data_IF_839086947160
#
_entry.id   IF_839086947160
#
_cell.length_a   1.000
_cell.length_b   1.000
_cell.length_c   1.000
_cell.angle_alpha   90.00
_cell.angle_beta   90.00
_cell.angle_gamma   90.00
#
_symmetry.space_group_name_H-M   'P 1'
#
loop_
_entity.id
_entity.type
_entity.pdbx_description
1 polymer ?
#
# COMPACT_ATOMS: atom_id res chain seq x y z
N UNK A 1 17.37 19.97 29.67
CA UNK A 1 18.59 20.26 29.30
C UNK A 1 18.48 19.18 27.83
N UNK A 2 18.83 19.44 26.59
CA UNK A 2 18.93 19.25 25.56
C UNK A 2 20.39 19.37 25.12
N UNK A 3 21.38 18.15 24.94
CA UNK A 3 22.39 18.21 24.90
C UNK A 3 22.77 18.69 23.18
N UNK A 4 23.91 19.38 22.94
CA UNK A 4 23.98 20.22 21.78
C UNK A 4 24.30 19.14 20.67
N UNK A 5 24.66 17.63 21.17
CA UNK A 5 24.47 16.78 19.81
C UNK A 5 23.22 16.77 19.64
N UNK A 6 22.26 16.36 20.24
CA UNK A 6 20.55 16.25 19.74
C UNK A 6 20.10 17.17 19.33
N UNK A 7 20.24 18.18 19.27
CA UNK A 7 20.46 19.57 18.16
C UNK A 7 20.74 19.64 16.92
N UNK A 8 22.04 18.98 16.91
CA UNK A 8 22.49 19.07 15.10
C UNK A 8 21.87 17.47 14.42
N UNK A 9 21.52 16.67 15.31
CA UNK A 9 20.97 15.13 14.91
C UNK A 9 19.36 15.43 14.44
N UNK A 10 18.49 16.14 15.22
CA UNK A 10 17.39 16.78 14.81
C UNK A 10 17.35 17.98 13.54
N UNK A 11 18.54 18.72 13.16
CA UNK A 11 18.70 19.48 12.40
C UNK A 11 18.74 18.51 11.10
N UNK A 12 19.55 17.44 11.03
CA UNK A 12 20.19 16.56 10.23
C UNK A 12 18.59 15.89 9.50
N UNK A 13 18.20 15.17 10.26
CA UNK A 13 17.11 14.58 10.12
C UNK A 13 15.70 15.26 9.52
N UNK A 14 15.49 16.91 9.87
CA UNK A 14 14.74 17.70 9.19
C UNK A 14 14.97 18.29 7.55
N UNK A 15 16.63 18.39 7.87
CA UNK A 15 17.32 18.10 5.99
C UNK A 15 16.56 17.23 5.50
N UNK A 16 17.00 15.97 5.95
CA UNK A 16 16.35 14.51 5.38
C UNK A 16 15.09 14.68 4.70
N UNK A 17 14.09 15.09 6.01
CA UNK A 17 12.55 14.91 5.77
C UNK A 17 12.26 16.18 4.62
N UNK A 18 13.24 17.35 4.58
CA UNK A 18 12.56 18.39 3.37
C UNK A 18 12.89 17.64 2.40
N UNK A 19 14.09 16.90 2.19
CA UNK A 19 14.74 16.49 0.97
C UNK A 19 13.36 15.11 0.49
N UNK A 20 13.38 14.60 1.73
CA UNK A 20 12.12 13.17 0.94
C UNK A 20 10.97 14.24 0.29
N UNK A 21 10.13 15.27 1.40
CA UNK A 21 8.99 15.95 0.99
C UNK A 21 9.27 16.02 -0.64
N UNK A 22 10.13 16.95 -0.72
CA UNK A 22 10.74 17.67 -2.51
C UNK A 22 10.52 16.06 -3.46
N UNK A 23 11.16 15.00 -2.60
CA UNK A 23 10.73 13.50 -4.21
C UNK A 23 9.45 13.44 -4.12
N UNK A 24 8.91 13.20 -3.06
CA UNK A 24 7.10 13.08 -3.03
C UNK A 24 6.68 13.96 -3.75
N UNK A 25 6.57 15.38 -3.78
CA UNK A 25 6.05 16.24 -4.85
C UNK A 25 6.90 16.08 -5.98
N UNK A 26 7.85 15.86 -6.23
CA UNK A 26 8.25 15.71 -7.97
C UNK A 26 7.97 14.26 -8.39
N UNK A 27 7.32 13.10 -7.57
CA UNK A 27 6.57 12.13 -8.33
C UNK A 27 5.34 12.60 -8.80
N UNK A 28 4.76 13.55 -7.46
CA UNK A 28 3.47 14.23 -7.85
C UNK A 28 3.12 14.80 -8.93
N UNK A 29 4.32 15.85 -9.24
CA UNK A 29 4.03 17.01 -10.51
C UNK A 29 3.95 15.90 -11.64
N UNK A 30 5.27 15.16 -12.33
CA UNK A 30 5.27 14.04 -12.69
C UNK A 30 3.95 13.40 -13.33
N UNK A 31 3.26 12.64 -12.42
CA UNK A 31 2.05 11.97 -11.89
C UNK A 31 1.04 12.65 -12.90
N UNK A 32 1.18 14.08 -12.28
CA UNK A 32 0.12 15.33 -13.13
C UNK A 32 0.52 15.16 -14.25
N UNK A 33 1.60 15.53 -14.96
CA UNK A 33 2.09 15.82 -16.15
C UNK A 33 1.69 15.11 -17.29
N UNK A 34 1.07 13.34 -16.61
CA UNK A 34 0.35 12.55 -17.20
C UNK A 34 1.25 11.92 -18.69
N UNK A 35 2.88 11.75 -18.27
CA UNK A 35 3.86 11.78 -19.51
C UNK A 35 4.44 9.90 -18.86
N UNK A 36 4.18 9.47 -17.82
CA UNK A 36 4.61 8.35 -17.18
C UNK A 36 4.12 7.22 -17.91
N UNK A 37 4.62 6.15 -18.61
CA UNK A 37 4.15 5.40 -19.03
C UNK A 37 3.80 4.48 -17.68
N UNK A 38 3.30 3.26 -18.12
CA UNK A 38 2.47 2.69 -17.13
C UNK A 38 3.75 1.72 -16.05
N UNK A 39 4.82 1.16 -16.77
CA UNK A 39 6.40 1.10 -16.43
C UNK A 39 6.82 1.82 -15.30
N UNK A 40 6.65 2.85 -15.85
CA UNK A 40 7.25 4.42 -15.17
C UNK A 40 6.59 4.34 -13.64
N UNK A 41 5.45 4.57 -13.82
CA UNK A 41 3.87 4.21 -12.57
C UNK A 41 4.36 3.61 -12.01
N UNK A 42 4.76 2.46 -11.97
CA UNK A 42 4.99 1.30 -11.02
C UNK A 42 5.94 1.15 -10.09
N UNK A 43 7.38 1.71 -11.19
CA UNK A 43 8.88 1.99 -10.39
C UNK A 43 8.15 3.12 -9.60
N UNK A 44 7.62 4.51 -10.36
CA UNK A 44 7.22 5.30 -9.18
C UNK A 44 6.79 5.29 -8.21
N UNK A 45 5.84 4.37 -7.92
CA UNK A 45 5.15 3.76 -6.98
C UNK A 45 5.71 3.30 -6.07
N UNK A 46 6.26 1.63 -6.33
CA UNK A 46 7.60 1.54 -5.33
C UNK A 46 8.42 2.50 -4.75
N UNK A 47 8.74 3.30 -5.59
CA UNK A 47 9.75 4.46 -4.78
C UNK A 47 9.03 5.24 -3.90
N UNK A 48 7.67 5.58 -4.18
CA UNK A 48 6.78 6.16 -3.15
C UNK A 48 6.59 5.60 -1.92
N UNK A 49 6.49 4.08 -2.18
CA UNK A 49 6.76 3.55 -1.13
C UNK A 49 7.59 3.46 0.06
N UNK A 50 8.98 3.54 -0.96
CA UNK A 50 10.28 3.64 0.51
C UNK A 50 10.49 4.87 0.44
N UNK A 51 9.95 5.95 0.30
CA UNK A 51 10.09 7.31 0.77
C UNK A 51 9.20 7.27 1.56
N UNK A 52 8.19 7.05 1.58
CA UNK A 52 7.27 7.00 3.13
C UNK A 52 7.42 6.52 4.24
N UNK A 53 8.27 5.19 3.97
CA UNK A 53 9.16 4.47 5.03
C UNK A 53 10.32 5.29 5.29
N UNK A 54 10.68 5.59 4.88
CA UNK A 54 11.99 6.79 5.24
C UNK A 54 11.35 8.05 5.91
N UNK A 55 10.47 8.35 5.28
CA UNK A 55 9.85 10.00 5.61
C UNK A 55 9.09 10.11 7.24
N UNK A 56 8.16 8.47 7.01
CA UNK A 56 8.06 8.37 8.74
C UNK A 56 8.79 7.96 9.43
N UNK A 57 9.96 7.23 9.17
CA UNK A 57 10.51 7.19 10.62
C UNK A 57 11.56 8.40 10.33
N UNK A 58 11.98 9.10 9.43
CA UNK A 58 12.59 10.60 10.21
C UNK A 58 11.51 11.71 10.94
N UNK A 59 10.16 11.36 10.61
CA UNK A 59 9.14 11.90 11.51
C UNK A 59 8.85 11.36 12.86
N UNK A 60 8.80 10.09 13.26
CA UNK A 60 9.33 9.74 14.33
C UNK A 60 10.15 10.02 15.49
N UNK A 61 11.82 9.92 14.80
CA UNK A 61 12.45 10.48 15.11
C UNK A 61 12.72 11.78 15.79
N UNK A 62 12.02 12.57 14.76
CA UNK A 62 11.62 14.05 15.27
C UNK A 62 10.53 14.34 16.47
N UNK A 63 9.19 13.04 16.13
CA UNK A 63 8.68 13.19 17.24
C UNK A 63 8.79 13.20 18.57
N UNK A 64 10.26 11.52 18.38
CA UNK A 64 10.96 11.26 19.58
C UNK A 64 11.50 12.77 20.63
N UNK A 65 12.23 13.58 20.13
CA UNK A 65 12.77 14.61 20.82
C UNK A 65 11.63 15.82 20.82
N UNK A 66 10.89 16.13 20.12
CA UNK A 66 10.42 17.60 20.25
C UNK A 66 8.73 17.30 20.31
N UNK A 67 7.93 16.02 20.22
CA UNK A 67 6.50 15.70 20.24
C UNK A 67 6.28 16.18 18.88
N UNK A 68 4.79 15.67 18.80
CA UNK A 68 4.31 15.95 17.40
C UNK A 68 4.58 16.78 16.19
N UNK A 69 4.78 16.50 15.18
CA UNK A 69 5.49 17.25 14.00
C UNK A 69 5.04 18.12 13.39
N UNK A 70 4.53 19.32 13.13
CA UNK A 70 3.80 19.89 12.21
C UNK A 70 4.02 19.42 10.75
N UNK A 71 4.61 19.38 10.14
CA UNK A 71 5.05 18.37 9.02
C UNK A 71 4.10 16.78 9.23
N UNK A 72 4.08 16.65 10.07
CA UNK A 72 3.31 14.99 9.70
C UNK A 72 2.01 14.60 9.16
N UNK A 73 1.35 16.27 9.30
CA UNK A 73 -0.03 15.99 8.03
C UNK A 73 0.18 16.33 6.46
N UNK A 74 0.88 17.34 6.25
CA UNK A 74 1.24 17.54 4.87
C UNK A 74 2.24 16.37 4.37
N UNK A 75 3.20 15.59 5.18
CA UNK A 75 3.90 14.62 4.25
C UNK A 75 2.66 13.51 3.94
N UNK A 76 1.43 13.15 4.89
CA UNK A 76 0.87 12.56 4.90
C UNK A 76 -0.17 12.39 3.51
N UNK A 77 -0.46 14.20 3.73
CA UNK A 77 -1.31 14.29 2.36
C UNK A 77 -0.68 14.62 1.23
N UNK A 78 0.73 15.04 0.99
CA UNK A 78 1.43 14.75 -0.17
C UNK A 78 1.56 13.17 -0.65
N UNK A 79 2.07 11.94 0.33
CA UNK A 79 2.05 10.49 0.01
C UNK A 79 0.83 10.28 -1.06
N UNK A 80 -0.18 10.40 0.32
CA UNK A 80 -1.73 10.08 -0.64
C UNK A 80 -2.27 10.47 -1.41
N UNK A 81 -1.83 11.61 -2.47
CA UNK A 81 -1.83 12.39 -3.12
C UNK A 81 -0.99 11.80 -4.45
N UNK A 82 -0.09 11.84 -3.97
CA UNK A 82 0.88 11.19 -5.09
C UNK A 82 0.62 9.44 -5.20
N UNK A 83 -0.02 8.85 -4.26
CA UNK A 83 -0.28 7.53 -4.73
C UNK A 83 -1.73 7.62 -5.13
N UNK A 84 -2.60 8.34 -4.82
CA UNK A 84 -3.85 8.85 -6.33
C UNK A 84 -3.62 8.79 -7.64
N UNK A 85 -2.98 9.66 -8.00
CA UNK A 85 -2.01 10.34 -8.98
C UNK A 85 -1.69 9.08 -10.15
N UNK A 86 -0.88 8.38 -8.93
CA UNK A 86 -0.25 7.50 -9.76
C UNK A 86 -0.78 5.95 -10.08
N UNK A 87 -1.74 5.90 -9.31
CA UNK A 87 -3.34 5.14 -9.29
C UNK A 87 -3.95 5.43 -10.64
N UNK A 88 -4.03 6.40 -10.96
CA UNK A 88 -5.29 6.57 -11.90
C UNK A 88 -4.33 6.61 -13.39
N UNK A 89 -2.64 6.57 -13.29
CA UNK A 89 -2.27 6.59 -14.36
C UNK A 89 -2.39 4.52 -14.81
N UNK A 90 -3.01 3.69 -14.02
CA UNK A 90 -3.01 2.06 -13.47
C UNK A 90 -4.52 2.11 -13.60
N UNK A 91 -5.36 2.00 -14.70
CA UNK A 91 -6.74 1.55 -14.70
C UNK A 91 -7.39 0.28 -14.32
N UNK A 92 -5.57 -0.10 -13.90
CA UNK A 92 -6.07 -2.14 -13.78
C UNK A 92 -5.66 -2.27 -11.65
N UNK A 93 -5.37 -0.85 -11.51
CA UNK A 93 -5.73 -0.95 -9.82
C UNK A 93 -6.45 0.36 -9.01
N UNK A 94 -8.08 -0.55 -9.12
CA UNK A 94 -9.23 0.59 -9.08
C UNK A 94 -9.39 0.72 -7.68
N UNK A 95 -8.58 1.72 -6.92
CA UNK A 95 -8.76 2.91 -6.05
C UNK A 95 -10.46 3.64 -6.80
N UNK A 96 -11.82 2.95 -6.56
CA UNK A 96 -12.78 4.24 -6.91
C UNK A 96 -13.00 4.22 -6.07
N UNK A 97 -12.83 6.15 -5.82
CA UNK A 97 -14.03 6.82 -5.63
C UNK A 97 -15.64 6.38 -5.59
N UNK A 98 -16.40 6.22 -5.23
CA UNK A 98 -17.47 5.63 -4.88
C UNK A 98 -18.43 6.83 -5.87
N UNK A 99 -18.57 7.18 -7.26
CA UNK A 99 -19.62 7.63 -8.25
C UNK A 99 -21.24 7.26 -7.90
N UNK A 100 -21.71 7.12 -6.73
CA UNK A 100 -22.90 6.97 -6.43
C UNK A 100 -23.49 7.77 -7.91
N UNK A 101 -24.25 7.05 -8.97
CA UNK A 101 -25.61 6.49 -9.21
C UNK A 101 -25.41 5.89 -10.72
N UNK A 102 -26.51 4.69 -10.33
CA UNK A 102 -27.88 4.18 -11.02
C UNK A 102 -27.36 4.34 -12.46
N UNK A 103 -27.38 3.16 -12.88
CA UNK A 103 -28.92 2.78 -13.69
C UNK A 103 -27.93 0.92 -14.42
N UNK A 104 -28.91 0.37 -14.46
CA UNK A 104 -28.89 -1.41 -14.59
C UNK A 104 -28.42 -1.58 -15.91
N UNK A 105 -27.31 -2.39 -16.46
CA UNK A 105 -27.01 -3.24 -17.42
C UNK A 105 -26.36 -5.07 -16.98
N UNK A 106 -26.75 -5.60 -17.13
CA UNK A 106 -26.17 -7.12 -17.45
C UNK A 106 -24.41 -7.12 -18.17
N UNK A 107 -23.60 -7.25 -17.42
CA UNK A 107 -22.16 -7.19 -18.02
C UNK A 107 -21.96 -8.80 -17.73
N UNK A 108 -22.13 -9.06 -18.84
CA UNK A 108 -21.25 -10.85 -18.87
C UNK A 108 -19.68 -11.15 -18.65
N UNK A 109 -20.28 -12.25 -17.65
CA UNK A 109 -18.91 -13.06 -16.74
C UNK A 109 -17.58 -12.43 -17.10
N UNK A 110 -16.71 -12.07 -17.17
CA UNK A 110 -15.41 -11.51 -17.57
C UNK A 110 -14.74 -13.14 -16.39
N UNK A 111 -14.35 -14.00 -16.90
CA UNK A 111 -13.82 -14.81 -15.87
C UNK A 111 -12.35 -14.45 -14.89
N UNK A 112 -11.96 -13.33 -15.17
CA UNK A 112 -10.60 -12.56 -14.46
C UNK A 112 -10.86 -11.56 -13.26
N UNK A 113 -11.98 -11.79 -12.71
CA UNK A 113 -12.06 -10.91 -11.72
C UNK A 113 -12.46 -11.92 -10.42
N UNK A 114 -11.18 -11.64 -9.48
CA UNK A 114 -11.88 -12.51 -8.17
C UNK A 114 -13.00 -12.12 -7.69
N UNK A 115 -13.80 -12.99 -7.31
CA UNK A 115 -15.37 -13.17 -6.80
C UNK A 115 -14.89 -11.65 -5.93
N UNK A 116 -16.19 -11.24 -6.50
CA UNK A 116 -16.65 -10.05 -5.27
C UNK A 116 -17.04 -10.69 -4.18
N UNK A 117 -15.82 -10.11 -2.92
CA UNK A 117 -16.71 -10.69 -1.58
C UNK A 117 -17.79 -9.98 -1.44
N UNK A 118 -18.53 -10.52 -0.94
CA UNK A 118 -19.95 -9.79 -0.41
C UNK A 118 -19.71 -9.79 0.99
N UNK A 119 -19.32 -8.68 1.38
CA UNK A 119 -18.81 -8.17 3.28
C UNK A 119 -20.05 -8.25 3.57
N UNK A 120 -20.40 -8.58 4.72
CA UNK A 120 -21.80 -7.80 5.42
C UNK A 120 -21.55 -6.51 5.75
N UNK A 121 -22.10 -5.48 6.23
CA UNK A 121 -22.24 -4.08 6.25
C UNK A 121 -21.32 -3.71 7.97
N UNK A 122 -19.62 -3.57 7.51
CA UNK A 122 -19.30 -3.35 8.47
C UNK A 122 -19.35 -1.89 9.51
N UNK A 123 -19.16 -1.71 10.42
CA UNK A 123 -19.70 -0.53 11.18
C UNK A 123 -18.40 0.15 11.46
N UNK A 124 -17.51 -0.78 11.88
CA UNK A 124 -15.99 -0.36 12.16
C UNK A 124 -16.22 -0.51 13.68
N UNK A 125 -17.15 -0.62 14.65
CA UNK A 125 -17.13 -1.21 15.67
C UNK A 125 -16.38 -2.31 16.08
N UNK A 126 -15.75 -1.96 17.58
CA UNK A 126 -14.13 -2.77 18.07
C UNK A 126 -15.06 -4.80 18.29
N UNK A 127 -16.07 -4.44 18.73
CA UNK A 127 -16.90 -5.35 18.87
C UNK A 127 -17.02 -6.71 17.80
N UNK A 128 -16.94 -5.78 16.48
CA UNK A 128 -16.98 -6.74 15.09
C UNK A 128 -15.91 -7.07 14.54
N UNK A 129 -14.53 -6.84 15.02
CA UNK A 129 -13.34 -7.03 15.11
C UNK A 129 -12.97 -8.14 14.50
N UNK A 130 -12.96 -8.95 15.97
CA UNK A 130 -13.00 -10.26 15.93
C UNK A 130 -13.82 -11.27 15.30
N UNK A 131 -14.69 -10.99 14.79
CA UNK A 131 -15.77 -11.77 13.50
C UNK A 131 -15.42 -11.25 12.28
N UNK A 132 -14.60 -10.27 11.98
CA UNK A 132 -14.43 -9.56 10.79
C UNK A 132 -12.47 -10.81 10.12
N UNK A 133 -11.90 -10.62 11.33
CA UNK A 133 -10.46 -11.14 11.09
C UNK A 133 -10.58 -12.58 11.08
N UNK A 134 -11.22 -13.14 11.90
CA UNK A 134 -11.74 -14.30 11.77
C UNK A 134 -11.87 -15.21 10.10
N UNK A 135 -12.76 -14.00 9.17
CA UNK A 135 -13.20 -14.53 8.31
C UNK A 135 -12.13 -14.24 7.28
N UNK A 136 -11.42 -13.29 7.51
CA UNK A 136 -10.04 -12.63 6.01
C UNK A 136 -9.20 -13.77 6.83
N UNK A 137 -8.70 -14.83 7.56
CA UNK A 137 -7.82 -15.38 8.05
C UNK A 137 -8.34 -17.24 7.57
N UNK A 138 -9.62 -17.31 7.61
CA UNK A 138 -10.39 -18.65 7.05
C UNK A 138 -10.40 -18.32 5.48
N UNK A 139 -10.32 -17.52 4.83
CA UNK A 139 -10.03 -17.20 3.59
C UNK A 139 -8.63 -17.28 2.50
N UNK A 140 -7.50 -16.57 3.81
CA UNK A 140 -6.11 -17.11 3.44
C UNK A 140 -5.67 -18.14 3.47
N UNK A 141 -6.55 -19.35 4.44
CA UNK A 141 -5.91 -20.50 5.02
C UNK A 141 -6.69 -21.33 3.21
N UNK A 142 -7.79 -20.71 2.82
CA UNK A 142 -8.04 -21.53 1.74
C UNK A 142 -7.66 -20.99 0.67
N UNK A 143 -6.98 -19.97 0.74
CA UNK A 143 -5.61 -19.83 -0.70
C UNK A 143 -4.34 -20.25 -0.59
N UNK A 144 -4.29 -20.77 0.63
CA UNK A 144 -3.01 -21.68 0.57
C UNK A 144 -3.47 -23.09 -0.17
N UNK A 145 -4.17 -23.75 0.16
CA UNK A 145 -4.50 -25.32 -0.48
C UNK A 145 -4.51 -24.75 -2.09
N UNK A 146 -4.90 -23.42 -2.19
CA UNK A 146 -4.76 -23.60 -4.33
C UNK A 146 -3.28 -23.31 -4.60
N UNK A 147 -2.63 -22.76 -3.64
CA UNK A 147 -0.97 -22.96 -4.45
C UNK A 147 -0.47 -24.15 -4.08
N UNK A 148 -0.79 -25.15 -3.25
CA UNK A 148 -0.09 -26.43 -3.90
C UNK A 148 -0.70 -27.35 -4.86
N UNK A 149 -1.60 -26.49 -5.11
CA UNK A 149 -2.07 -27.40 -6.36
C UNK A 149 -1.21 -26.41 -8.08
N UNK A 150 -0.67 -25.46 -7.58
CA UNK A 150 0.18 -25.60 -8.80
C UNK A 150 2.01 -25.73 -8.48
N UNK A 151 2.21 -25.88 -7.83
CA UNK A 151 3.74 -26.39 -7.54
C UNK A 151 3.45 -27.84 -9.02
N UNK A 152 4.65 -27.36 -9.72
CA UNK A 152 5.10 -28.26 -10.67
C UNK A 152 5.50 -29.45 -10.26
N UNK A 153 4.66 -30.84 -10.59
CA UNK A 153 4.88 -31.90 -9.84
C UNK A 153 6.65 -32.34 -10.62
N UNK A 154 7.15 -31.87 -9.73
CA UNK A 154 8.89 -32.31 -9.53
C UNK A 154 8.66 -33.67 -9.14
N UNK A 155 9.47 -34.15 -10.25
CA UNK A 155 9.38 -35.88 -10.21
C UNK A 155 10.27 -36.43 -9.15
N UNK A 156 9.91 -36.76 -8.18
CA UNK A 156 10.56 -37.75 -7.04
C UNK A 156 9.59 -39.02 -7.04
N UNK A 157 10.27 -40.29 -7.84
CA UNK A 157 9.66 -40.91 -8.46
C UNK A 157 10.21 -42.15 -7.19
N UNK A 158 9.16 -42.76 -6.16
CA UNK A 158 9.45 -43.72 -5.52
C UNK A 158 10.10 -44.87 -5.57
N UNK A 159 11.46 -44.96 -5.43
CA UNK A 159 12.31 -46.27 -5.73
C UNK A 159 11.22 -47.36 -4.88
N UNK A 160 10.79 -47.70 -5.59
CA UNK A 160 9.78 -48.71 -4.97
C UNK A 160 10.75 -50.38 -4.44
N UNK A 161 11.63 -50.14 -3.44
CA UNK A 161 12.23 -51.10 -2.60
C UNK A 161 11.10 -52.36 -2.64
N UNK A 162 11.34 -53.27 -2.73
CA UNK A 162 10.76 -54.96 -2.36
C UNK A 162 10.89 -55.68 -3.37
N UNK A 163 11.20 -57.19 -3.34
CA UNK A 163 11.56 -57.77 -2.19
C UNK A 163 12.95 -58.13 -2.26
#
# INVERSE_FOLDING_TARGET
MTTPGDSEHSIEVARQLTALEGAVKAILDEAREGKLSKTMASIKAEILESLWSDGRNALLQLEGLAGPHPRRVPFTEAYATAKCALAELHPGNIFTTPALDTTMLPAVAKKNHLPRLDLPKFSGSPSEWPAFAGRFNKRVAGLEEDADRYLPHAMIRPVRNSP
#
